data_IF_733569088139
#
_entry.id   IF_733569088139
#
_cell.length_a   1.000
_cell.length_b   1.000
_cell.length_c   1.000
_cell.angle_alpha   90.00
_cell.angle_beta   90.00
_cell.angle_gamma   90.00
#
_symmetry.space_group_name_H-M   'P 1'
#
loop_
_entity.id
_entity.type
_entity.pdbx_description
1 polymer ?
2 non-polymer ?
3 water ?
#
# COMPACT_ATOMS: atom_id res chain seq x y z
N UNK A 1 16.55 -14.18 -2.76
CA UNK A 1 15.20 -14.08 -2.16
C UNK A 1 14.55 -12.70 -2.33
N UNK A 2 13.21 -12.66 -2.35
CA UNK A 2 12.52 -11.40 -2.58
C UNK A 2 12.74 -10.46 -1.41
N UNK A 3 13.13 -9.23 -1.71
CA UNK A 3 13.36 -8.22 -0.68
C UNK A 3 12.87 -6.89 -1.22
N UNK A 4 11.83 -6.35 -0.58
CA UNK A 4 11.19 -5.13 -1.04
C UNK A 4 11.93 -3.88 -0.59
N UNK A 5 13.01 -4.00 0.18
CA UNK A 5 13.69 -2.82 0.70
C UNK A 5 14.12 -1.90 -0.43
N UNK A 6 13.82 -0.62 -0.29
CA UNK A 6 14.20 0.35 -1.29
C UNK A 6 13.28 1.55 -1.28
N UNK A 7 13.55 2.45 -2.21
CA UNK A 7 12.76 3.65 -2.46
C UNK A 7 12.21 3.51 -3.86
N UNK A 8 10.90 3.72 -4.01
CA UNK A 8 10.16 3.35 -5.20
C UNK A 8 9.29 4.53 -5.61
N UNK A 9 9.33 4.93 -6.87
CA UNK A 9 8.62 6.09 -7.36
C UNK A 9 7.45 5.66 -8.24
N UNK A 10 6.27 6.26 -8.04
CA UNK A 10 5.10 5.84 -8.81
C UNK A 10 5.29 6.08 -10.31
N UNK A 11 5.02 5.04 -11.09
CA UNK A 11 5.00 5.12 -12.55
C UNK A 11 3.57 5.15 -13.08
N UNK A 12 2.71 4.23 -12.64
CA UNK A 12 1.32 4.18 -13.07
C UNK A 12 0.43 3.89 -11.88
N UNK A 13 -0.82 4.36 -11.98
CA UNK A 13 -1.82 4.25 -10.92
C UNK A 13 -3.17 4.09 -11.61
N UNK A 14 -3.62 2.86 -11.75
CA UNK A 14 -4.74 2.52 -12.61
C UNK A 14 -5.99 2.26 -11.77
N UNK A 15 -7.08 2.98 -12.08
CA UNK A 15 -8.38 2.79 -11.45
C UNK A 15 -8.43 3.20 -9.97
N UNK A 16 -7.60 4.17 -9.58
CA UNK A 16 -7.54 4.61 -8.19
C UNK A 16 -8.82 5.28 -7.73
N UNK A 17 -9.47 6.07 -8.61
CA UNK A 17 -10.69 6.77 -8.22
C UNK A 17 -11.77 5.80 -7.79
N UNK A 18 -11.99 4.74 -8.59
CA UNK A 18 -13.04 3.78 -8.24
C UNK A 18 -12.70 3.02 -6.97
N UNK A 19 -11.43 2.71 -6.76
CA UNK A 19 -11.00 2.10 -5.50
C UNK A 19 -11.33 3.00 -4.32
N UNK A 20 -10.98 4.28 -4.40
CA UNK A 20 -11.29 5.21 -3.31
C UNK A 20 -12.78 5.40 -3.13
N UNK A 21 -13.53 5.43 -4.23
CA UNK A 21 -14.98 5.57 -4.09
C UNK A 21 -15.58 4.37 -3.37
N UNK A 22 -15.04 3.18 -3.62
CA UNK A 22 -15.54 1.98 -2.98
C UNK A 22 -15.20 1.97 -1.49
N UNK A 23 -14.18 2.73 -1.08
CA UNK A 23 -13.87 2.93 0.33
C UNK A 23 -14.65 4.08 0.96
N UNK A 24 -15.52 4.74 0.20
CA UNK A 24 -16.26 5.91 0.68
C UNK A 24 -15.35 7.05 1.10
N UNK A 25 -14.20 7.17 0.47
CA UNK A 25 -13.37 8.33 0.70
C UNK A 25 -14.11 9.53 0.15
N UNK A 26 -14.13 10.59 0.93
CA UNK A 26 -14.95 11.74 0.59
C UNK A 26 -14.48 12.41 -0.68
N UNK A 27 -15.43 13.07 -1.34
CA UNK A 27 -15.22 13.61 -2.69
C UNK A 27 -14.05 14.57 -2.74
N UNK A 28 -13.94 15.45 -1.74
CA UNK A 28 -12.90 16.47 -1.77
C UNK A 28 -11.52 15.82 -1.63
N UNK A 29 -11.43 14.79 -0.79
CA UNK A 29 -10.17 14.08 -0.64
C UNK A 29 -9.85 13.26 -1.89
N UNK A 30 -10.85 12.67 -2.53
CA UNK A 30 -10.60 11.96 -3.79
C UNK A 30 -10.02 12.92 -4.83
N UNK A 31 -10.51 14.16 -4.86
CA UNK A 31 -10.00 15.14 -5.80
C UNK A 31 -8.52 15.43 -5.55
N UNK A 32 -8.15 15.63 -4.29
CA UNK A 32 -6.75 15.80 -3.92
C UNK A 32 -5.94 14.56 -4.30
N UNK A 33 -6.45 13.38 -3.91
CA UNK A 33 -5.67 12.14 -4.02
C UNK A 33 -5.38 11.79 -5.46
N UNK A 34 -6.29 12.09 -6.37
CA UNK A 34 -6.03 11.72 -7.75
C UNK A 34 -4.94 12.56 -8.40
N UNK A 35 -4.55 13.68 -7.81
CA UNK A 35 -3.40 14.43 -8.32
C UNK A 35 -2.07 13.94 -7.75
N UNK A 36 -2.10 13.08 -6.74
CA UNK A 36 -0.87 12.69 -6.06
C UNK A 36 -0.21 11.53 -6.78
N UNK A 37 1.09 11.45 -6.62
CA UNK A 37 1.90 10.34 -7.14
C UNK A 37 2.82 9.87 -6.03
N UNK A 38 2.29 9.11 -5.08
CA UNK A 38 3.09 8.76 -3.90
C UNK A 38 4.31 7.89 -4.20
N UNK A 39 5.36 8.10 -3.40
CA UNK A 39 6.52 7.22 -3.34
C UNK A 39 6.25 6.12 -2.30
N UNK A 40 7.04 5.05 -2.36
CA UNK A 40 7.07 4.05 -1.30
C UNK A 40 8.51 3.94 -0.78
N UNK A 41 8.68 4.04 0.53
CA UNK A 41 9.95 3.73 1.16
C UNK A 41 9.71 2.49 1.99
N UNK A 42 10.38 1.39 1.65
CA UNK A 42 10.16 0.12 2.31
C UNK A 42 11.46 -0.34 2.97
N UNK A 43 11.34 -0.85 4.19
CA UNK A 43 12.41 -1.58 4.85
C UNK A 43 11.85 -2.95 5.25
N UNK A 44 12.41 -4.00 4.68
CA UNK A 44 12.11 -5.37 5.05
C UNK A 44 13.24 -5.83 5.95
N UNK A 45 12.93 -6.13 7.20
CA UNK A 45 13.92 -6.41 8.23
C UNK A 45 13.52 -7.72 8.88
N UNK A 46 13.99 -8.84 8.32
CA UNK A 46 13.43 -10.11 8.69
C UNK A 46 11.98 -10.14 8.27
N UNK A 47 11.10 -10.50 9.20
CA UNK A 47 9.67 -10.44 8.90
C UNK A 47 9.01 -9.19 9.43
N UNK A 48 9.80 -8.23 9.87
CA UNK A 48 9.29 -6.91 10.24
C UNK A 48 9.33 -6.04 9.00
N UNK A 49 8.15 -5.62 8.56
CA UNK A 49 8.00 -4.83 7.35
C UNK A 49 7.56 -3.42 7.72
N UNK A 50 8.24 -2.41 7.16
CA UNK A 50 7.81 -1.02 7.22
C UNK A 50 7.57 -0.58 5.78
N UNK A 51 6.35 -0.12 5.48
CA UNK A 51 6.01 0.40 4.15
C UNK A 51 5.49 1.80 4.37
N UNK A 52 6.29 2.78 3.99
CA UNK A 52 5.90 4.19 4.10
C UNK A 52 5.38 4.64 2.74
N UNK A 53 4.09 4.93 2.65
CA UNK A 53 3.51 5.48 1.43
C UNK A 53 3.51 6.99 1.59
N UNK A 54 4.35 7.68 0.83
CA UNK A 54 4.66 9.08 1.07
C UNK A 54 4.14 9.93 -0.08
N UNK A 55 3.44 11.01 0.24
CA UNK A 55 3.01 11.93 -0.79
C UNK A 55 3.19 13.34 -0.27
N UNK A 56 3.10 14.32 -1.17
CA UNK A 56 3.31 15.70 -0.77
C UNK A 56 2.22 16.15 0.19
N UNK A 57 1.04 15.55 0.12
CA UNK A 57 -0.10 15.99 0.93
C UNK A 57 -0.28 15.20 2.22
N UNK A 58 -0.10 13.89 2.18
CA UNK A 58 -0.36 13.06 3.34
C UNK A 58 0.32 11.71 3.13
N UNK A 59 0.75 11.13 4.23
CA UNK A 59 1.37 9.81 4.20
C UNK A 59 0.43 8.76 4.76
N UNK A 60 0.70 7.49 4.42
CA UNK A 60 0.08 6.36 5.11
C UNK A 60 1.21 5.40 5.43
N UNK A 61 1.40 5.12 6.72
CA UNK A 61 2.52 4.31 7.20
C UNK A 61 2.00 2.96 7.69
N UNK A 62 2.63 1.90 7.21
CA UNK A 62 2.44 0.56 7.76
C UNK A 62 3.72 0.10 8.44
N UNK A 63 3.55 -0.58 9.57
CA UNK A 63 4.69 -1.09 10.34
C UNK A 63 4.18 -2.31 11.09
N UNK A 64 4.57 -3.50 10.65
CA UNK A 64 3.90 -4.71 11.10
C UNK A 64 4.85 -5.90 10.98
N UNK A 65 4.44 -7.03 11.58
CA UNK A 65 5.16 -8.28 11.43
C UNK A 65 4.38 -9.17 10.48
N UNK A 66 5.06 -9.70 9.46
CA UNK A 66 4.39 -10.65 8.57
C UNK A 66 3.92 -11.85 9.39
N UNK A 67 2.71 -12.32 9.10
CA UNK A 67 2.15 -13.51 9.71
C UNK A 67 1.28 -13.24 10.91
N UNK A 68 1.30 -12.02 11.43
CA UNK A 68 0.66 -11.71 12.71
C UNK A 68 -0.49 -10.74 12.44
N UNK A 69 -1.71 -11.15 12.78
CA UNK A 69 -2.84 -10.23 12.63
C UNK A 69 -2.65 -9.04 13.53
N UNK A 70 -2.98 -7.87 13.02
CA UNK A 70 -2.82 -6.64 13.78
C UNK A 70 -4.00 -5.73 13.46
N UNK A 71 -4.22 -4.78 14.38
CA UNK A 71 -5.22 -3.75 14.18
C UNK A 71 -4.61 -2.66 13.31
N UNK A 72 -5.16 -2.50 12.11
CA UNK A 72 -4.65 -1.54 11.16
C UNK A 72 -5.49 -0.27 11.20
N UNK A 73 -4.86 0.86 11.54
CA UNK A 73 -5.54 2.16 11.65
C UNK A 73 -5.40 2.86 10.30
N UNK A 74 -6.50 2.95 9.57
CA UNK A 74 -6.54 3.52 8.24
C UNK A 74 -6.89 5.00 8.24
N UNK A 75 -6.61 5.70 9.35
CA UNK A 75 -6.74 7.14 9.38
C UNK A 75 -5.95 7.74 8.23
N UNK A 76 -6.58 8.67 7.52
CA UNK A 76 -5.97 9.31 6.39
C UNK A 76 -6.39 8.73 5.06
N UNK A 77 -6.91 7.50 5.07
CA UNK A 77 -7.48 6.92 3.87
C UNK A 77 -8.99 7.03 4.04
N UNK A 78 -9.61 6.02 4.65
CA UNK A 78 -11.04 6.01 4.90
C UNK A 78 -11.37 6.08 6.40
N UNK A 79 -10.36 6.24 7.24
CA UNK A 79 -10.51 6.43 8.69
C UNK A 79 -11.17 5.23 9.38
N UNK A 80 -11.06 4.06 8.78
CA UNK A 80 -11.57 2.82 9.34
C UNK A 80 -10.47 2.10 10.09
N UNK A 81 -10.86 0.98 10.70
CA UNK A 81 -9.96 0.06 11.39
C UNK A 81 -10.19 -1.30 10.77
N UNK A 82 -9.12 -1.99 10.40
CA UNK A 82 -9.24 -3.35 9.93
C UNK A 82 -8.41 -4.28 10.78
N UNK A 83 -8.80 -5.54 10.82
CA UNK A 83 -7.99 -6.59 11.43
C UNK A 83 -7.27 -7.27 10.27
N UNK A 84 -5.97 -7.00 10.18
CA UNK A 84 -5.21 -7.19 8.95
C UNK A 84 -4.13 -8.24 9.15
N UNK A 85 -3.97 -9.10 8.17
CA UNK A 85 -2.89 -10.09 8.19
C UNK A 85 -2.15 -10.03 6.87
N UNK A 86 -0.83 -9.90 6.96
CA UNK A 86 0.04 -9.91 5.78
C UNK A 86 0.83 -11.21 5.84
N UNK A 87 0.91 -11.93 4.71
CA UNK A 87 1.52 -13.25 4.65
C UNK A 87 2.34 -13.36 3.38
N UNK A 88 3.43 -14.13 3.44
CA UNK A 88 4.16 -14.49 2.24
C UNK A 88 3.41 -15.57 1.50
N UNK A 89 3.38 -15.44 0.19
CA UNK A 89 2.82 -16.42 -0.75
C UNK A 89 3.87 -16.59 -1.83
N UNK A 90 4.86 -17.43 -1.57
CA UNK A 90 5.98 -17.55 -2.49
C UNK A 90 6.72 -16.22 -2.53
N UNK A 91 6.84 -15.65 -3.74
CA UNK A 91 7.53 -14.39 -3.92
C UNK A 91 6.60 -13.19 -3.81
N UNK A 92 5.34 -13.42 -3.46
CA UNK A 92 4.35 -12.37 -3.33
C UNK A 92 4.03 -12.14 -1.86
N UNK A 93 3.65 -10.92 -1.55
CA UNK A 93 3.17 -10.54 -0.23
C UNK A 93 1.67 -10.31 -0.33
N UNK A 94 0.89 -11.03 0.46
CA UNK A 94 -0.56 -11.00 0.42
C UNK A 94 -1.10 -10.35 1.68
N UNK A 95 -2.13 -9.53 1.54
CA UNK A 95 -2.72 -8.83 2.67
C UNK A 95 -4.22 -9.00 2.62
N UNK A 96 -4.79 -9.39 3.76
CA UNK A 96 -6.23 -9.45 3.94
C UNK A 96 -6.60 -8.45 5.02
N UNK A 97 -7.55 -7.56 4.73
CA UNK A 97 -7.97 -6.49 5.64
C UNK A 97 -9.41 -6.75 6.03
N UNK A 98 -9.64 -7.38 7.20
CA UNK A 98 -10.98 -7.71 7.61
C UNK A 98 -11.66 -6.48 8.24
N UNK A 99 -12.90 -6.25 7.86
CA UNK A 99 -13.60 -5.07 8.34
C UNK A 99 -14.89 -4.84 7.59
N UNK A 100 -15.29 -3.57 7.53
CA UNK A 100 -16.61 -3.23 7.00
C UNK A 100 -16.74 -3.61 5.55
N UNK A 101 -15.72 -3.35 4.75
CA UNK A 101 -15.78 -3.62 3.33
C UNK A 101 -15.39 -5.06 3.03
N UNK A 102 -16.12 -5.68 2.11
CA UNK A 102 -15.81 -7.04 1.70
C UNK A 102 -14.66 -7.04 0.70
N UNK A 103 -13.92 -8.14 0.71
CA UNK A 103 -12.92 -8.34 -0.33
C UNK A 103 -11.80 -7.34 -0.29
N UNK A 104 -11.48 -6.80 0.87
CA UNK A 104 -10.49 -5.75 1.01
C UNK A 104 -9.11 -6.36 1.27
N UNK A 105 -8.14 -6.00 0.44
CA UNK A 105 -6.79 -6.49 0.64
C UNK A 105 -5.89 -6.06 -0.51
N UNK A 106 -4.71 -6.67 -0.59
CA UNK A 106 -3.79 -6.28 -1.66
C UNK A 106 -2.75 -7.37 -1.82
N UNK A 107 -2.04 -7.32 -2.94
CA UNK A 107 -0.95 -8.23 -3.25
C UNK A 107 0.20 -7.38 -3.79
N UNK A 108 1.41 -7.61 -3.29
CA UNK A 108 2.61 -6.87 -3.70
C UNK A 108 3.69 -7.83 -4.17
N UNK A 109 4.40 -7.45 -5.23
CA UNK A 109 5.44 -8.30 -5.79
C UNK A 109 6.39 -7.43 -6.59
N UNK A 110 7.51 -8.04 -7.04
CA UNK A 110 8.53 -7.33 -7.81
C UNK A 110 8.70 -8.02 -9.15
N UNK A 111 8.83 -7.23 -10.21
CA UNK A 111 9.23 -7.69 -11.53
C UNK A 111 10.38 -6.80 -11.96
N UNK A 112 11.59 -7.32 -11.94
CA UNK A 112 12.74 -6.52 -12.36
C UNK A 112 12.93 -5.32 -11.46
N UNK A 113 12.93 -4.11 -12.03
CA UNK A 113 13.06 -2.85 -11.30
C UNK A 113 11.71 -2.27 -10.89
N UNK A 114 10.64 -3.05 -10.98
CA UNK A 114 9.29 -2.59 -10.71
C UNK A 114 8.71 -3.24 -9.47
N UNK A 115 8.10 -2.42 -8.62
CA UNK A 115 7.25 -2.85 -7.53
C UNK A 115 5.80 -2.79 -8.03
N UNK A 116 5.12 -3.94 -7.96
CA UNK A 116 3.74 -4.09 -8.40
C UNK A 116 2.84 -4.23 -7.20
N UNK A 117 1.74 -3.46 -7.19
CA UNK A 117 0.79 -3.48 -6.08
C UNK A 117 -0.61 -3.52 -6.64
N UNK A 118 -1.35 -4.60 -6.36
CA UNK A 118 -2.76 -4.69 -6.72
C UNK A 118 -3.56 -4.52 -5.45
N UNK A 119 -4.38 -3.47 -5.40
CA UNK A 119 -5.25 -3.16 -4.27
C UNK A 119 -6.69 -3.50 -4.65
N UNK A 120 -7.42 -4.15 -3.74
CA UNK A 120 -8.76 -4.66 -4.00
C UNK A 120 -9.71 -4.28 -2.87
N UNK A 121 -10.96 -3.97 -3.24
CA UNK A 121 -12.05 -3.84 -2.27
C UNK A 121 -13.36 -3.94 -3.04
N UNK A 122 -14.31 -4.72 -2.51
CA UNK A 122 -15.66 -4.78 -3.05
C UNK A 122 -15.66 -5.10 -4.55
N UNK A 123 -14.74 -5.97 -4.99
CA UNK A 123 -14.64 -6.37 -6.37
C UNK A 123 -13.95 -5.37 -7.29
N UNK A 124 -13.55 -4.21 -6.76
CA UNK A 124 -12.84 -3.19 -7.54
C UNK A 124 -11.35 -3.45 -7.41
N UNK A 125 -10.61 -3.20 -8.48
CA UNK A 125 -9.17 -3.44 -8.50
C UNK A 125 -8.45 -2.16 -8.94
N UNK A 126 -7.50 -1.72 -8.15
CA UNK A 126 -6.57 -0.65 -8.54
C UNK A 126 -5.17 -1.24 -8.64
N UNK A 127 -4.46 -0.95 -9.74
CA UNK A 127 -3.13 -1.50 -9.95
C UNK A 127 -2.13 -0.34 -10.01
N UNK A 128 -1.08 -0.44 -9.18
CA UNK A 128 -0.01 0.55 -9.16
C UNK A 128 1.30 -0.14 -9.48
N UNK A 129 2.17 0.57 -10.21
CA UNK A 129 3.52 0.11 -10.48
C UNK A 129 4.47 1.26 -10.14
N UNK A 130 5.54 0.92 -9.44
CA UNK A 130 6.57 1.87 -9.04
C UNK A 130 7.91 1.40 -9.60
N UNK A 131 8.81 2.33 -9.85
CA UNK A 131 10.15 2.03 -10.31
C UNK A 131 11.14 2.27 -9.17
N UNK A 132 12.09 1.36 -8.99
CA UNK A 132 13.11 1.53 -7.96
C UNK A 132 14.00 2.69 -8.36
N UNK A 133 14.23 3.60 -7.42
CA UNK A 133 15.01 4.80 -7.65
C UNK A 133 16.07 4.94 -6.58
N UNK A 134 17.02 5.81 -6.85
CA UNK A 134 18.21 5.94 -6.01
C UNK A 134 18.43 7.33 -5.44
N UNK A 135 17.74 8.36 -5.92
CA UNK A 135 17.91 9.69 -5.38
C UNK A 135 16.99 9.86 -4.17
N UNK A 136 17.56 9.96 -2.98
CA UNK A 136 16.69 9.92 -1.82
C UNK A 136 16.26 11.32 -1.44
N UNK A 137 15.23 11.40 -0.63
CA UNK A 137 14.72 12.64 -0.05
C UNK A 137 14.41 12.39 1.42
N UNK A 138 14.80 13.35 2.26
CA UNK A 138 14.50 13.27 3.69
C UNK A 138 12.99 13.28 3.95
N UNK A 139 12.57 12.59 5.02
CA UNK A 139 11.17 12.61 5.41
C UNK A 139 11.05 12.37 6.91
N UNK A 140 9.83 12.43 7.40
CA UNK A 140 9.58 12.16 8.81
C UNK A 140 9.89 10.71 9.16
X LIG B 1 2.35 -1.09 -0.36
X LIG B 1 1.22 -1.42 0.57
X LIG B 1 0.47 -0.10 0.82
X LIG B 1 -0.84 0.17 0.68
X LIG B 1 -1.18 1.67 0.90
X LIG B 1 -2.26 2.25 0.31
X LIG B 1 -2.40 3.76 0.48
X LIG B 1 -3.45 4.49 0.01
X LIG B 1 -3.34 5.98 0.26
X LIG B 1 -4.30 6.83 -0.11
X LIG B 1 -4.24 8.36 0.19
X LIG B 1 -5.40 9.02 0.22
X LIG B 1 -5.56 10.49 0.63
X LIG B 1 -4.26 11.05 1.19
X LIG B 1 -3.06 10.57 0.44
X LIG B 1 -2.90 9.08 0.52
X LIG B 1 -1.79 8.73 -0.47
X LIG B 1 -2.41 8.74 1.93
X LIG B 1 -6.71 8.34 -0.13
X LIG B 1 -4.70 3.86 -0.60
X LIG B 1 -1.92 -0.82 0.22
X LIG B 1 2.89 -1.78 -0.43
X LIG B 1 2.02 -0.89 -1.16
X LIG B 1 0.63 -2.07 0.16
X LIG B 1 1.57 -1.76 1.41
X LIG B 1 1.01 0.63 1.05
X LIG B 1 -0.58 2.19 1.36
X LIG B 1 -2.85 1.76 -0.23
X LIG B 1 -1.68 4.23 0.83
X LIG B 1 -2.60 6.30 0.73
X LIG B 1 -5.05 6.50 -0.54
X LIG B 1 -5.82 11.01 -0.15
X LIG B 1 -6.25 10.56 1.32
X LIG B 1 -4.17 10.77 2.11
X LIG B 1 -4.28 12.01 1.14
X LIG B 1 -3.15 10.83 -0.50
X LIG B 1 -2.27 11.00 0.81
X LIG B 1 -1.63 7.77 -0.43
X LIG B 1 -2.07 8.98 -1.35
X LIG B 1 -0.99 9.21 -0.22
X LIG B 1 -2.05 7.84 1.94
X LIG B 1 -1.72 9.36 2.19
X LIG B 1 -3.15 8.80 2.55
X LIG B 1 -6.77 8.24 -1.09
X LIG B 1 -6.75 7.46 0.29
X LIG B 1 -7.45 8.88 0.18
X LIG B 1 -4.51 2.97 -0.89
X LIG B 1 -4.97 4.40 -1.37
X LIG B 1 -5.41 3.86 0.06
X LIG B 1 -1.68 -1.16 -0.65
X LIG B 1 -1.99 -1.54 0.85
X LIG B 1 -2.78 -0.36 0.15
#
# INVERSE_FOLDING_TARGET
PVDFTGYWKMLVNENFEEYLRALDVNVALRKIANLLKPDKEIVQDGDHMIIRTLSTFRNYIMDFQVGKEFEEDLTGIDDRKCMTTVSWDGDKLQCVQKGEKEGRGWTQWIEGDELHLEMRVEGVVCKQVFKKVQHHHHHH
RNE NAA CAB CAC CAD CAG CAF CAE CAH CAI CAJ CAK CAL CAM CAN CAO CAP CAQ CAR CAS CAT CAU HAA2 HAA1 HAB2 HAB1 HAC1 HAG1 HAF1 HAE1 HAI1 HAJ1 HAM2 HAM1 HAN1 HAN2 HAO1 HAO2 HAQ3 HAQ1 HAQ2 HAR1 HAR2 HAR3 HAS3 HAS1 HAS2 HAT2 HAT3 HAT1 HAU3 HAU1 HAU2
#
